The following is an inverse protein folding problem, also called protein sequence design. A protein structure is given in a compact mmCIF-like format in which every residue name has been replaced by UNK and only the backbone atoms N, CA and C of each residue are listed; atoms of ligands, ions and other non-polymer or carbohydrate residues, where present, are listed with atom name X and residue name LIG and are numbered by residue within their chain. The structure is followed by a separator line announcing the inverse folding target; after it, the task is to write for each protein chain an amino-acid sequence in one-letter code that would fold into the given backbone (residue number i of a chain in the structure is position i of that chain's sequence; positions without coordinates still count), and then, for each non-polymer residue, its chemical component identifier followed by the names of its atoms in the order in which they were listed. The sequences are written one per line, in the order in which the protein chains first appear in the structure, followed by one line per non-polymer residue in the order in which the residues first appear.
data_IF_492406334293
#
_entry.id   IF_492406334293
#
_cell.length_a   1.000
_cell.length_b   1.000
_cell.length_c   1.000
_cell.angle_alpha   90.00
_cell.angle_beta   90.00
_cell.angle_gamma   90.00
#
_symmetry.space_group_name_H-M   'P 1'
#
loop_
_entity.id
_entity.type
_entity.pdbx_description
1 polymer ?
#
# COMPACT_ATOMS: atom_id res chain seq x y z
N UNK A 1 -23.94 -55.54 -54.45
CA UNK A 1 -23.80 -54.71 -55.14
C UNK A 1 -23.97 -53.00 -55.10
N UNK A 2 -23.59 -52.08 -54.40
CA UNK A 2 -21.43 -52.09 -54.72
C UNK A 2 -21.44 -51.32 -53.06
N UNK A 3 -20.36 -51.16 -52.78
CA UNK A 3 -20.00 -50.63 -51.19
C UNK A 3 -19.88 -49.20 -51.51
N UNK A 4 -19.76 -48.70 -49.85
CA UNK A 4 -19.32 -47.56 -49.45
C UNK A 4 -18.61 -46.63 -49.84
N UNK A 5 -18.92 -45.34 -49.47
CA UNK A 5 -18.13 -44.31 -49.19
C UNK A 5 -18.63 -43.30 -48.39
N UNK A 6 -18.70 -43.04 -47.19
CA UNK A 6 -19.10 -42.01 -46.11
C UNK A 6 -17.71 -42.26 -45.58
N UNK A 7 -17.29 -40.98 -46.38
CA UNK A 7 -15.63 -40.48 -45.41
C UNK A 7 -15.67 -40.67 -44.12
N UNK A 8 -14.29 -41.18 -43.71
CA UNK A 8 -14.29 -42.02 -42.23
C UNK A 8 -13.79 -40.11 -41.91
N UNK A 9 -14.75 -40.21 -40.28
CA UNK A 9 -14.56 -38.68 -39.24
C UNK A 9 -13.22 -38.68 -39.37
N UNK A 10 -12.53 -37.57 -39.83
CA UNK A 10 -11.60 -36.98 -39.47
C UNK A 10 -11.09 -36.61 -37.82
N UNK A 11 -10.64 -37.83 -37.02
CA UNK A 11 -10.51 -37.28 -35.99
C UNK A 11 -8.68 -36.48 -35.91
N UNK A 12 -9.40 -35.44 -36.37
CA UNK A 12 -8.20 -34.23 -35.82
C UNK A 12 -7.62 -34.38 -34.37
N UNK A 13 -6.88 -34.86 -33.96
CA UNK A 13 -6.21 -35.06 -33.06
C UNK A 13 -6.32 -33.85 -31.90
N UNK A 14 -7.45 -34.07 -31.21
CA UNK A 14 -7.88 -32.95 -30.07
C UNK A 14 -6.93 -33.24 -28.70
N UNK A 15 -6.34 -34.15 -28.71
CA UNK A 15 -5.26 -33.91 -27.49
C UNK A 15 -3.99 -33.02 -27.65
N UNK A 16 -3.78 -32.31 -28.86
CA UNK A 16 -2.92 -31.13 -28.97
C UNK A 16 -3.49 -29.89 -28.61
N UNK A 17 -4.57 -29.97 -29.40
CA UNK A 17 -6.14 -28.25 -29.14
C UNK A 17 -6.43 -28.21 -27.19
N UNK A 18 -6.34 -29.77 -26.62
CA UNK A 18 -6.48 -29.85 -25.49
C UNK A 18 -5.53 -29.35 -24.10
N UNK A 19 -4.60 -29.84 -24.86
CA UNK A 19 -2.77 -29.52 -24.24
C UNK A 19 -2.75 -28.16 -24.24
N UNK A 20 -3.00 -27.48 -25.09
CA UNK A 20 -2.57 -26.40 -25.72
C UNK A 20 -3.41 -25.40 -25.22
N UNK A 21 -4.88 -25.55 -24.94
CA UNK A 21 -5.78 -24.69 -24.51
C UNK A 21 -5.73 -25.15 -23.32
N UNK A 22 -5.29 -25.95 -22.30
CA UNK A 22 -5.06 -25.93 -20.89
C UNK A 22 -3.82 -25.36 -20.26
N UNK A 23 -2.94 -25.59 -20.99
CA UNK A 23 -1.46 -24.68 -20.84
C UNK A 23 -2.08 -22.92 -21.00
N UNK A 24 -2.94 -22.56 -21.80
CA UNK A 24 -3.08 -21.05 -22.23
C UNK A 24 -4.13 -21.01 -20.66
N UNK A 25 -4.93 -21.56 -20.83
CA UNK A 25 -5.83 -21.53 -19.66
C UNK A 25 -5.22 -21.38 -18.18
N UNK A 26 -4.08 -22.47 -17.72
CA UNK A 26 -3.25 -22.03 -16.74
C UNK A 26 -2.06 -20.65 -17.25
N UNK A 27 -1.52 -20.29 -18.02
CA UNK A 27 -0.96 -19.26 -18.12
C UNK A 27 -2.01 -18.24 -18.03
N UNK A 28 -2.89 -17.56 -18.29
CA UNK A 28 -3.45 -16.82 -18.27
C UNK A 28 -4.48 -16.99 -16.32
N UNK A 29 -4.27 -18.13 -16.04
CA UNK A 29 -5.04 -18.15 -14.29
C UNK A 29 -4.01 -17.46 -13.75
N UNK A 30 -2.75 -17.85 -13.82
CA UNK A 30 -1.26 -17.56 -13.23
C UNK A 30 -1.37 -16.09 -13.73
N UNK A 31 -1.69 -15.16 -14.82
CA UNK A 31 -1.26 -14.67 -14.66
C UNK A 31 -2.19 -13.21 -13.90
N UNK A 32 -3.20 -13.76 -14.47
CA UNK A 32 -4.53 -13.00 -13.40
C UNK A 32 -4.68 -13.27 -12.06
N UNK A 33 -4.02 -14.00 -11.17
CA UNK A 33 -3.78 -14.12 -9.88
C UNK A 33 -2.64 -13.06 -9.69
N UNK A 34 -1.20 -13.29 -10.44
CA UNK A 34 -0.65 -11.85 -10.27
C UNK A 34 -1.19 -10.70 -10.10
N UNK A 35 -2.07 -10.22 -10.89
CA UNK A 35 -3.31 -9.00 -11.37
C UNK A 35 -3.68 -8.87 -9.94
N UNK A 36 -4.38 -9.91 -9.30
CA UNK A 36 -4.87 -9.94 -8.64
C UNK A 36 -4.54 -10.07 -6.74
N UNK A 37 -3.26 -10.38 -7.00
CA UNK A 37 -2.23 -10.50 -5.64
C UNK A 37 -2.44 -8.99 -4.82
N UNK A 38 -2.03 -7.64 -5.53
CA UNK A 38 -2.06 -6.79 -4.93
C UNK A 38 -2.90 -6.38 -4.65
N UNK A 39 -4.21 -6.51 -4.73
CA UNK A 39 -5.69 -6.22 -4.51
C UNK A 39 -6.05 -6.85 -3.54
N UNK A 40 -6.09 -8.35 -3.12
CA UNK A 40 -6.41 -8.76 -2.80
C UNK A 40 -7.42 -8.65 -0.88
N UNK A 41 -6.32 -7.64 -0.53
CA UNK A 41 -6.89 -7.45 0.39
C UNK A 41 -7.98 -5.97 0.18
N UNK A 42 -7.49 -5.07 -0.52
CA UNK A 42 -8.33 -4.21 -1.22
C UNK A 42 -10.04 -5.01 -1.20
N UNK A 43 -10.42 -5.69 -1.66
CA UNK A 43 -11.61 -6.59 -2.94
C UNK A 43 -12.01 -7.07 -0.97
N UNK A 44 -10.92 -7.48 -0.70
CA UNK A 44 -11.66 -8.38 1.29
C UNK A 44 -12.04 -7.23 2.07
N UNK A 45 -11.52 -5.72 1.77
CA UNK A 45 -12.12 -4.75 2.92
C UNK A 45 -12.87 -4.27 1.96
N UNK A 46 -13.32 -4.02 0.80
CA UNK A 46 -14.01 -3.54 0.16
C UNK A 46 -15.60 -4.69 0.64
N UNK A 47 -15.19 -5.91 0.52
CA UNK A 47 -16.82 -7.02 0.89
C UNK A 47 -16.64 -6.38 2.46
N UNK A 48 -15.92 -6.39 3.51
CA UNK A 48 -16.12 -6.41 4.72
C UNK A 48 -16.91 -4.83 5.24
N UNK A 49 -16.29 -3.83 4.56
CA UNK A 49 -17.07 -2.26 4.44
C UNK A 49 -18.48 -2.48 3.86
N UNK A 50 -18.46 -3.12 2.84
CA UNK A 50 -20.19 -3.11 2.25
C UNK A 50 -21.07 -3.68 3.25
N UNK A 51 -20.23 -4.92 3.95
CA UNK A 51 -21.08 -5.56 4.99
C UNK A 51 -21.66 -4.87 6.37
N UNK A 52 -20.77 -4.03 6.95
CA UNK A 52 -20.62 -3.66 7.88
C UNK A 52 -21.56 -2.14 7.76
N UNK A 53 -21.24 -1.50 6.51
CA UNK A 53 -22.14 -0.34 5.83
C UNK A 53 -23.45 -0.35 5.20
N UNK A 54 -23.78 -1.58 4.81
CA UNK A 54 -25.02 -2.46 5.01
C UNK A 54 -26.28 -1.65 5.33
N UNK A 55 -26.12 -1.36 6.71
CA UNK A 55 -27.34 -1.16 7.49
C UNK A 55 -27.35 0.45 7.36
N UNK A 56 -26.47 1.06 7.09
CA UNK A 56 -26.38 2.62 7.07
C UNK A 56 -27.15 2.92 5.41
N UNK A 57 -26.73 2.19 4.63
CA UNK A 57 -27.13 1.95 3.13
C UNK A 57 -28.29 1.95 3.16
N UNK A 58 -28.95 1.03 3.79
CA UNK A 58 -30.50 0.70 3.54
C UNK A 58 -31.48 1.26 4.28
N UNK A 59 -30.66 1.99 5.35
CA UNK A 59 -31.29 3.63 6.33
C UNK A 59 -31.45 5.08 5.39
N UNK A 60 -30.55 4.71 4.52
CA UNK A 60 -30.16 5.78 3.87
C UNK A 60 -31.05 5.83 2.33
N UNK A 61 -31.32 4.73 1.97
CA UNK A 61 -32.15 4.10 1.00
C UNK A 61 -33.77 4.76 1.20
N UNK A 62 -34.47 4.03 2.25
CA UNK A 62 -35.24 3.99 3.06
C UNK A 62 -35.85 5.36 2.87
N UNK A 63 -34.91 6.53 3.19
CA UNK A 63 -35.23 8.05 3.21
C UNK A 63 -35.12 8.48 0.98
N UNK A 64 -34.36 7.88 0.16
CA UNK A 64 -34.59 8.03 -0.76
C UNK A 64 -35.26 6.48 -1.86
N UNK A 65 -36.00 6.06 -2.08
CA UNK A 65 -35.98 4.81 -2.51
C UNK A 65 -35.93 4.83 -4.37
N UNK A 66 -36.22 5.69 -4.17
CA UNK A 66 -35.80 6.60 -6.10
C UNK A 66 -34.32 6.87 -6.72
N UNK A 67 -33.25 6.81 -5.68
CA UNK A 67 -32.38 6.49 -6.12
C UNK A 67 -31.31 6.21 -5.54
N UNK A 68 -31.10 5.08 -5.88
CA UNK A 68 -30.11 4.05 -5.50
C UNK A 68 -29.06 4.50 -5.63
N UNK A 69 -28.52 5.09 -6.72
CA UNK A 69 -27.27 5.20 -6.85
C UNK A 69 -26.64 6.51 -6.33
N UNK A 70 -27.52 7.61 -5.34
CA UNK A 70 -27.40 8.55 -4.43
C UNK A 70 -27.21 7.87 -3.57
N UNK A 71 -28.08 7.15 -3.18
CA UNK A 71 -27.62 6.92 -1.91
C UNK A 71 -26.56 6.10 -1.44
N UNK A 72 -26.21 5.27 -2.79
CA UNK A 72 -24.62 4.02 -2.30
C UNK A 72 -23.42 5.33 -2.53
N UNK A 73 -23.70 6.60 -3.50
CA UNK A 73 -22.89 7.20 -3.00
C UNK A 73 -22.46 8.63 -2.02
N UNK A 74 -23.78 8.38 -0.95
CA UNK A 74 -23.73 9.30 0.29
C UNK A 74 -23.27 8.32 0.79
N UNK A 75 -23.29 7.11 1.15
CA UNK A 75 -22.90 6.16 1.86
C UNK A 75 -20.83 6.13 1.26
N UNK A 76 -21.16 5.98 0.42
CA UNK A 76 -19.10 5.79 0.03
C UNK A 76 -18.94 6.93 0.43
N UNK A 77 -19.08 8.27 0.59
CA UNK A 77 -18.61 9.49 1.15
C UNK A 77 -18.55 9.15 2.71
N UNK A 78 -19.39 8.57 2.93
CA UNK A 78 -19.56 9.12 4.51
C UNK A 78 -17.90 7.75 4.87
N UNK A 79 -18.14 6.58 4.20
CA UNK A 79 -17.07 5.68 4.33
C UNK A 79 -15.78 6.50 4.12
N UNK A 80 -15.69 7.15 3.16
CA UNK A 80 -14.49 7.85 3.05
C UNK A 80 -14.09 8.56 4.51
N UNK A 81 -14.83 9.53 4.53
CA UNK A 81 -14.88 10.15 5.49
C UNK A 81 -14.74 9.72 7.04
N UNK A 82 -15.15 8.51 7.59
CA UNK A 82 -14.59 8.06 8.43
C UNK A 82 -13.84 7.29 8.61
N UNK A 83 -13.32 6.96 7.19
CA UNK A 83 -11.79 5.40 7.46
C UNK A 83 -10.85 6.38 6.95
N UNK A 84 -10.75 7.56 5.47
CA UNK A 84 -9.85 8.06 5.19
C UNK A 84 -9.58 9.49 5.99
N UNK A 85 -10.17 10.16 6.19
CA UNK A 85 -9.63 11.95 7.08
C UNK A 85 -8.68 11.19 8.30
N UNK A 86 -9.31 9.95 9.16
CA UNK A 86 -8.52 9.76 10.43
C UNK A 86 -7.26 9.03 10.14
N UNK A 87 -7.34 8.19 9.05
CA UNK A 87 -5.96 7.96 8.95
C UNK A 87 -5.08 8.09 8.12
N UNK A 88 -5.31 9.82 7.45
CA UNK A 88 -4.72 11.25 7.27
C UNK A 88 -4.06 11.64 8.53
N UNK A 89 -4.85 11.98 9.44
CA UNK A 89 -4.48 12.82 10.42
C UNK A 89 -3.50 11.95 11.24
N UNK A 90 -3.66 10.75 11.52
CA UNK A 90 -3.00 10.09 12.23
C UNK A 90 -1.66 9.95 11.81
N UNK A 91 -1.19 9.42 10.14
CA UNK A 91 -0.21 9.56 9.38
C UNK A 91 0.64 10.70 8.87
N UNK A 92 -0.14 11.72 9.19
CA UNK A 92 0.23 12.75 9.21
C UNK A 92 1.05 13.46 10.34
N UNK A 93 0.20 13.30 11.77
CA UNK A 93 0.54 13.51 13.25
C UNK A 93 1.45 12.12 13.73
N UNK A 94 2.23 11.31 13.08
CA UNK A 94 3.30 10.37 12.76
C UNK A 94 4.38 11.15 12.18
N UNK A 95 4.23 11.75 10.56
CA UNK A 95 5.35 12.32 9.82
C UNK A 95 5.66 13.36 10.96
N UNK A 96 4.72 14.00 11.57
CA UNK A 96 4.81 15.38 11.83
C UNK A 96 5.91 14.88 13.13
N UNK A 97 5.54 13.70 13.99
CA UNK A 97 6.20 13.67 15.11
C UNK A 97 7.60 13.06 14.63
N UNK A 98 8.13 12.42 13.59
CA UNK A 98 9.13 12.06 12.82
C UNK A 98 10.10 13.31 12.85
N UNK A 99 9.21 14.04 11.99
CA UNK A 99 9.67 15.23 11.58
C UNK A 99 10.16 15.82 12.32
N UNK A 100 9.34 16.27 14.06
CA UNK A 100 9.80 17.28 14.94
C UNK A 100 11.26 16.70 15.27
N UNK A 101 11.04 14.79 15.86
CA UNK A 101 12.36 14.00 16.37
C UNK A 101 13.15 14.84 16.15
N UNK A 102 13.33 14.50 14.97
CA UNK A 102 14.66 14.56 13.25
C UNK A 102 14.91 16.00 13.17
N UNK A 103 14.10 16.68 13.31
CA UNK A 103 14.35 18.66 13.09
C UNK A 103 14.70 18.71 14.52
N UNK A 104 14.50 18.48 15.84
CA UNK A 104 15.44 17.96 16.96
C UNK A 104 16.67 17.94 17.64
N UNK A 105 17.00 16.52 16.69
CA UNK A 105 18.12 16.03 16.43
C UNK A 105 19.24 17.20 15.62
N UNK A 106 18.54 17.58 14.78
CA UNK A 106 19.29 18.41 13.65
C UNK A 106 19.32 20.06 13.10
N UNK A 107 18.32 20.60 14.23
CA UNK A 107 18.41 21.59 15.01
C UNK A 107 19.65 21.95 16.10
N UNK A 108 19.96 20.86 16.89
CA UNK A 108 20.77 21.40 17.74
C UNK A 108 20.62 22.12 19.58
N UNK A 109 19.24 21.81 19.29
CA UNK A 109 18.14 22.33 20.59
C UNK A 109 18.58 20.83 21.66
N UNK A 110 19.09 19.41 21.48
CA UNK A 110 19.53 18.74 22.10
C UNK A 110 21.37 18.84 21.55
N UNK A 111 22.05 19.88 22.72
CA UNK A 111 23.02 20.70 22.00
C UNK A 111 23.91 19.35 22.29
N UNK A 112 23.88 18.69 21.10
CA UNK A 112 25.22 17.51 21.05
C UNK A 112 26.83 18.10 20.96
N UNK A 113 26.97 19.55 20.79
CA UNK A 113 27.95 19.87 21.05
C UNK A 113 28.47 20.25 22.58
N UNK A 114 27.14 20.87 23.43
CA UNK A 114 27.65 20.89 24.67
C UNK A 114 27.59 19.70 25.43
N UNK A 115 26.57 18.56 24.80
CA UNK A 115 27.09 17.44 25.68
C UNK A 115 28.14 16.57 25.18
N UNK A 116 28.54 16.65 23.82
CA UNK A 116 30.11 16.28 24.01
C UNK A 116 30.96 16.53 24.47
N UNK A 117 30.98 18.14 24.73
CA UNK A 117 31.98 19.07 25.02
C UNK A 117 31.80 19.05 26.58
N UNK A 118 30.86 18.21 27.44
CA UNK A 118 30.95 18.18 29.26
C UNK A 118 30.87 16.78 28.98
N UNK A 119 30.31 15.96 28.56
CA UNK A 119 31.09 14.61 28.17
C UNK A 119 32.51 14.67 28.32
N UNK A 120 33.28 15.23 27.03
CA UNK A 120 34.72 15.27 26.67
C UNK A 120 35.20 15.60 28.40
N UNK A 121 34.65 16.53 28.76
CA UNK A 121 35.71 17.22 29.97
C UNK A 121 35.28 16.19 31.00
N UNK A 122 34.15 15.80 31.31
CA UNK A 122 34.10 14.49 32.57
C UNK A 122 34.13 13.08 32.11
N UNK A 123 35.00 12.88 30.59
CA UNK A 123 35.73 11.06 30.39
C UNK A 123 36.57 11.41 31.19
N UNK A 124 36.66 10.27 32.42
CA UNK A 124 38.30 10.08 32.83
C UNK A 124 39.10 9.53 31.78
N UNK A 125 40.72 10.23 32.27
CA UNK A 125 41.85 10.02 31.65
C UNK A 125 42.14 8.88 31.06
N UNK A 126 41.55 7.63 31.49
CA UNK A 126 42.09 6.63 30.79
C UNK A 126 41.09 6.39 29.48
N UNK A 127 40.24 7.36 29.11
CA UNK A 127 39.39 7.44 27.19
C UNK A 127 39.86 8.75 26.35
N UNK A 128 40.59 8.98 26.90
CA UNK A 128 41.39 9.82 25.84
C UNK A 128 42.19 9.34 25.13
N UNK A 129 43.49 9.06 25.88
CA UNK A 129 44.23 8.15 24.49
C UNK A 129 43.82 6.86 23.57
N UNK A 130 42.13 6.66 24.05
CA UNK A 130 41.65 5.72 22.91
C UNK A 130 40.85 6.49 21.86
N UNK A 131 40.28 7.40 22.27
CA UNK A 131 39.78 8.46 21.90
C UNK A 131 40.10 9.06 20.28
N UNK A 132 41.66 10.05 21.11
CA UNK A 132 42.52 9.98 20.15
C UNK A 132 43.30 9.21 19.02
N UNK A 133 43.30 8.01 18.92
CA UNK A 133 43.80 6.46 18.28
C UNK A 133 42.62 6.49 17.38
N UNK A 134 41.13 6.90 17.45
CA UNK A 134 40.25 7.14 16.62
C UNK A 134 40.14 8.19 15.75
N UNK A 135 40.78 9.32 16.03
CA UNK A 135 40.71 10.80 15.43
C UNK A 135 39.58 11.24 15.71
N UNK A 136 38.62 11.35 16.61
CA UNK A 136 38.07 11.90 17.37
C UNK A 136 38.17 13.26 17.29
N UNK A 137 39.33 14.13 17.49
CA UNK A 137 39.74 14.94 18.02
C UNK A 137 39.90 16.02 16.91
N UNK A 138 38.99 16.34 15.58
CA UNK A 138 39.52 16.95 14.69
C UNK A 138 38.44 17.17 14.19
N UNK A 139 38.09 18.30 13.99
CA UNK A 139 36.48 18.75 13.60
C UNK A 139 36.12 18.79 12.10
N UNK A 140 37.43 18.36 11.21
CA UNK A 140 37.32 18.44 10.04
C UNK A 140 36.61 16.71 10.03
N UNK A 141 37.06 15.81 10.90
CA UNK A 141 36.46 14.38 10.28
C UNK A 141 35.24 14.42 10.87
N UNK A 142 34.77 15.14 11.48
CA UNK A 142 33.33 15.21 12.14
C UNK A 142 32.58 15.90 11.18
N UNK A 143 32.54 17.02 10.38
CA UNK A 143 32.55 17.48 9.18
C UNK A 143 32.40 16.27 8.07
N UNK A 144 33.55 16.06 8.00
CA UNK A 144 33.63 14.90 6.86
C UNK A 144 32.45 13.81 6.73
N UNK A 145 32.27 13.41 8.12
CA UNK A 145 31.52 12.85 8.78
C UNK A 145 29.82 12.45 8.39
N UNK A 146 29.62 13.88 8.83
CA UNK A 146 28.54 14.81 8.36
C UNK A 146 28.27 14.83 7.13
N UNK A 147 28.69 15.84 6.33
CA UNK A 147 28.74 16.03 5.13
C UNK A 147 28.48 14.31 4.51
N UNK A 148 29.41 13.38 4.47
CA UNK A 148 29.12 12.03 3.73
C UNK A 148 27.92 11.18 4.33
N UNK A 149 27.84 11.69 5.87
CA UNK A 149 26.26 11.49 6.91
C UNK A 149 25.01 12.00 5.78
N UNK A 150 25.27 13.10 5.42
CA UNK A 150 23.94 13.75 4.53
C UNK A 150 23.93 13.59 3.12
N UNK A 151 25.15 13.07 2.59
CA UNK A 151 25.11 13.06 0.94
C UNK A 151 24.70 11.25 0.82
N UNK A 152 24.91 10.49 2.21
CA UNK A 152 24.05 9.22 1.45
C UNK A 152 22.57 9.70 2.00
N UNK A 153 22.55 10.43 3.26
CA UNK A 153 20.98 10.53 3.63
C UNK A 153 20.07 10.92 2.18
N UNK A 154 20.77 12.02 1.82
CA UNK A 154 20.06 12.32 0.50
C UNK A 154 19.91 11.68 -0.74
N UNK A 155 20.92 10.82 -0.91
CA UNK A 155 20.34 9.61 -1.81
C UNK A 155 19.47 8.91 -1.26
N UNK A 156 19.81 8.29 0.16
CA UNK A 156 18.33 7.52 0.28
C UNK A 156 16.74 8.44 0.57
N UNK A 157 17.28 9.28 0.81
CA UNK A 157 15.73 10.78 0.72
C UNK A 157 15.05 10.24 -0.52
N UNK A 158 15.75 10.96 -1.55
CA UNK A 158 15.66 10.91 -2.82
C UNK A 158 14.76 9.82 -3.33
N UNK A 159 15.73 8.35 -2.82
CA UNK A 159 15.11 7.07 -3.60
C UNK A 159 13.76 6.54 -2.75
N UNK A 160 13.85 7.57 -1.20
CA UNK A 160 12.77 7.21 -0.37
C UNK A 160 11.07 8.18 -0.72
N UNK A 161 11.44 9.17 -1.59
CA UNK A 161 10.61 10.13 -1.72
C UNK A 161 9.78 9.26 -2.90
N UNK A 162 10.63 8.69 -3.87
CA UNK A 162 10.11 7.82 -4.73
C UNK A 162 9.05 6.54 -4.60
N UNK A 163 9.79 5.99 -3.34
CA UNK A 163 9.41 4.55 -2.79
C UNK A 163 7.91 5.39 -2.01
N UNK A 164 7.85 6.33 -1.26
CA UNK A 164 6.74 6.88 -0.61
C UNK A 164 5.56 7.12 -2.48
N UNK A 165 5.80 8.11 -3.03
CA UNK A 165 5.04 8.08 -4.03
C UNK A 165 5.04 7.17 -4.70
N UNK A 166 5.39 5.67 -4.69
CA UNK A 166 4.44 4.90 -5.11
C UNK A 166 4.00 3.88 -4.49
N UNK A 167 4.64 3.42 -3.17
CA UNK A 167 3.37 3.17 -1.94
C UNK A 167 1.95 3.96 -2.07
N UNK A 168 2.02 5.34 -2.00
CA UNK A 168 0.93 6.28 -2.13
C UNK A 168 0.40 5.78 -3.24
N UNK A 169 0.93 5.89 -4.55
CA UNK A 169 0.12 5.81 -5.39
C UNK A 169 -1.24 3.90 -5.70
N UNK A 170 0.13 3.40 -5.00
CA UNK A 170 -0.48 1.87 -4.57
C UNK A 170 -1.40 1.96 -3.70
N UNK A 171 -1.73 2.74 -2.98
CA UNK A 171 -2.46 2.93 -1.94
C UNK A 171 -3.54 3.34 -2.60
N UNK A 172 -3.52 4.48 -3.29
CA UNK A 172 -4.74 5.04 -4.56
C UNK A 172 -5.45 4.04 -4.78
N UNK A 173 -4.81 3.29 -5.57
CA UNK A 173 -5.27 2.27 -6.44
C UNK A 173 -5.85 1.25 -5.65
N UNK A 174 -5.23 0.88 -4.83
CA UNK A 174 -6.18 0.36 -3.79
C UNK A 174 -7.66 0.33 -3.18
N UNK A 175 -7.39 1.70 -2.53
CA UNK A 175 -8.45 2.27 -2.12
C UNK A 175 -9.74 2.43 -3.52
N UNK A 176 -8.88 3.23 -4.53
CA UNK A 176 -10.33 3.10 -5.89
C UNK A 176 -11.18 1.83 -5.93
N UNK A 177 -9.93 0.28 -5.73
CA UNK A 177 -11.17 -0.85 -6.19
C UNK A 177 -11.51 -0.58 -4.63
N UNK A 178 -10.58 -0.86 -3.64
CA UNK A 178 -11.98 -1.42 -2.58
C UNK A 178 -13.35 -0.08 -2.63
N UNK A 179 -12.89 1.39 -2.80
CA UNK A 179 -14.21 1.60 -2.76
C UNK A 179 -15.19 1.64 -4.14
N UNK A 180 -14.65 1.19 -5.14
CA UNK A 180 -15.35 0.57 -6.35
C UNK A 180 -16.23 -0.83 -6.48
N UNK A 181 -15.79 -1.59 -5.85
CA UNK A 181 -16.39 -2.43 -5.09
C UNK A 181 -17.64 -2.87 -4.17
N UNK A 182 -16.57 -1.99 -2.83
CA UNK A 182 -17.97 -1.40 -1.44
C UNK A 182 -19.29 -0.70 -2.31
N UNK A 183 -19.50 0.03 -3.31
CA UNK A 183 -19.87 0.74 -4.10
C UNK A 183 -21.09 -0.54 -5.08
N UNK A 184 -20.33 -1.12 -6.08
CA UNK A 184 -21.06 -2.26 -6.68
C UNK A 184 -21.85 -2.90 -5.61
N UNK A 185 -21.11 -3.83 -4.53
CA UNK A 185 -21.73 -4.84 -3.08
C UNK A 185 -23.09 -3.99 -2.61
N UNK A 186 -22.82 -2.56 -2.22
CA UNK A 186 -24.29 -2.06 -1.85
C UNK A 186 -25.12 -1.60 -2.50
N UNK A 187 -25.24 -1.35 -4.02
CA UNK A 187 -25.91 -0.80 -4.92
C UNK A 187 -26.68 -1.92 -5.43
N UNK A 188 -25.64 -2.74 -5.89
CA UNK A 188 -26.33 -4.60 -6.94
C UNK A 188 -26.22 -5.44 -5.94
N UNK A 189 -25.28 -5.51 -4.50
CA UNK A 189 -25.47 -6.55 -3.47
C UNK A 189 -26.90 -7.59 -3.73
N UNK A 190 -27.73 -6.87 -3.18
CA UNK A 190 -29.19 -7.81 -2.89
C UNK A 190 -29.28 -8.37 -4.45
N UNK A 191 -28.91 -7.82 -5.30
CA UNK A 191 -29.00 -8.73 -6.61
C UNK A 191 -28.43 -9.82 -7.16
N UNK A 192 -27.21 -9.84 -6.64
CA UNK A 192 -26.09 -10.45 -6.88
C UNK A 192 -26.43 -11.76 -5.90
N UNK A 193 -26.74 -11.24 -4.60
CA UNK A 193 -27.24 -12.51 -3.31
C UNK A 193 -28.30 -13.42 -3.70
N UNK A 194 -29.10 -12.94 -4.86
CA UNK A 194 -30.16 -13.79 -4.80
C UNK A 194 -30.11 -14.52 -6.26
N UNK A 195 -28.83 -14.44 -7.20
CA UNK A 195 -28.42 -14.86 -8.13
C UNK A 195 -27.50 -16.17 -7.81
N UNK A 196 -26.99 -16.04 -6.69
CA UNK A 196 -25.80 -17.05 -6.11
C UNK A 196 -26.94 -17.63 -5.16
N UNK A 197 -27.50 -17.42 -4.52
CA UNK A 197 -28.22 -18.23 -3.75
C UNK A 197 -29.96 -18.95 -4.75
#
# INVERSE_FOLDING_TARGET
MTPDSDPPPLHVSSKLEDGFFLGFVLLVSIAFAMVVEPFFAAILWGVIVAIVFAPVHKAILAKMPRRTNTAALITLFLILAIVIVPAFVLGAALLQEAAFFYGKVQSGEVDFIRLFAQVQHSLPDWATPYLSRLGLTNFQAAQDMVTRGLTSSFRTLAAQAFQIGQSAFSFFVALSVMLYLAFFLLRDGDWLARRVA
#
